data_IF_326845315883
#
_entry.id   IF_326845315883
#
_cell.length_a   1.000
_cell.length_b   1.000
_cell.length_c   1.000
_cell.angle_alpha   90.00
_cell.angle_beta   90.00
_cell.angle_gamma   90.00
#
_symmetry.space_group_name_H-M   'P 1'
#
loop_
_entity.id
_entity.type
_entity.pdbx_description
1 polymer ?
#
# COMPACT_ATOMS: atom_id res chain seq x y z
N UNK A 1 13.18 -51.18 -62.20
CA UNK A 1 14.61 -51.32 -61.34
C UNK A 1 13.76 -51.18 -60.07
N UNK A 2 14.18 -51.86 -59.21
CA UNK A 2 13.90 -51.51 -57.61
C UNK A 2 14.93 -51.46 -56.75
N UNK A 3 14.55 -49.77 -55.84
CA UNK A 3 15.40 -49.83 -54.71
C UNK A 3 14.31 -49.41 -54.00
N UNK A 4 13.92 -50.02 -52.79
CA UNK A 4 13.36 -50.23 -51.60
C UNK A 4 14.17 -48.86 -50.93
N UNK A 5 13.50 -48.04 -50.37
CA UNK A 5 14.08 -47.03 -48.98
C UNK A 5 13.30 -47.19 -48.15
N UNK A 6 14.33 -47.89 -46.61
CA UNK A 6 13.68 -47.78 -45.89
C UNK A 6 13.36 -47.09 -44.52
N UNK A 7 12.21 -46.67 -44.04
CA UNK A 7 12.14 -45.77 -43.24
C UNK A 7 12.67 -45.85 -41.75
N UNK A 8 13.44 -45.75 -40.93
CA UNK A 8 13.67 -45.47 -39.57
C UNK A 8 12.28 -45.98 -38.77
N UNK A 9 12.08 -46.63 -37.74
CA UNK A 9 11.12 -46.34 -36.45
C UNK A 9 11.09 -45.53 -35.87
N UNK A 10 10.16 -44.98 -35.26
CA UNK A 10 9.09 -43.93 -34.52
C UNK A 10 9.94 -44.07 -33.11
N UNK A 11 10.33 -42.88 -32.28
CA UNK A 11 10.83 -43.50 -30.85
C UNK A 11 9.93 -43.63 -29.95
N UNK A 12 9.92 -44.39 -28.58
CA UNK A 12 8.81 -45.05 -28.24
C UNK A 12 7.87 -43.99 -27.13
N UNK A 13 6.82 -44.66 -27.06
CA UNK A 13 5.99 -43.92 -26.70
C UNK A 13 5.64 -43.88 -24.55
N UNK A 14 6.58 -42.60 -23.96
CA UNK A 14 6.65 -42.73 -22.25
C UNK A 14 5.11 -42.60 -22.22
N UNK A 15 4.18 -43.77 -21.66
CA UNK A 15 3.06 -43.44 -21.30
C UNK A 15 3.61 -43.47 -19.84
N UNK A 16 3.70 -42.05 -19.28
CA UNK A 16 4.07 -42.01 -17.53
C UNK A 16 3.28 -41.07 -16.83
N UNK A 17 2.46 -41.87 -16.42
CA UNK A 17 1.11 -41.67 -15.86
C UNK A 17 1.10 -41.09 -14.61
N UNK A 18 1.49 -39.31 -14.17
CA UNK A 18 1.72 -38.33 -13.00
C UNK A 18 0.38 -38.92 -12.26
N UNK A 19 -0.08 -39.75 -11.22
CA UNK A 19 -0.54 -39.99 -10.43
C UNK A 19 -0.85 -38.92 -9.70
N UNK A 20 -1.27 -37.91 -9.59
CA UNK A 20 -1.26 -36.33 -8.48
C UNK A 20 -2.12 -36.76 -7.30
N UNK A 21 -1.53 -37.58 -6.32
CA UNK A 21 -2.01 -37.98 -4.85
C UNK A 21 -2.21 -36.37 -4.36
N UNK A 22 -2.97 -36.19 -3.69
CA UNK A 22 -3.36 -34.71 -3.41
C UNK A 22 -2.69 -35.58 -1.42
N UNK A 23 -1.57 -34.18 -1.38
CA UNK A 23 -0.91 -34.17 0.15
C UNK A 23 -1.42 -32.94 1.04
N UNK A 24 -2.16 -33.38 2.19
CA UNK A 24 -2.81 -32.35 2.87
C UNK A 24 -1.72 -32.17 4.04
N UNK A 25 -0.94 -31.48 4.52
CA UNK A 25 0.44 -31.33 5.44
C UNK A 25 -0.20 -30.22 6.33
N UNK A 26 -0.67 -30.24 7.66
CA UNK A 26 -1.23 -29.32 8.72
C UNK A 26 -0.64 -30.49 9.85
N UNK A 27 0.41 -29.72 10.90
CA UNK A 27 0.90 -30.32 11.34
C UNK A 27 0.43 -29.59 12.96
N UNK A 28 -0.19 -30.82 13.52
CA UNK A 28 -0.60 -30.95 14.85
C UNK A 28 -0.54 -31.30 16.09
N UNK A 29 0.74 -31.30 16.76
CA UNK A 29 0.49 -31.97 18.68
C UNK A 29 1.20 -33.29 18.16
N UNK A 30 2.29 -33.43 18.71
CA UNK A 30 3.19 -34.99 19.31
C UNK A 30 2.24 -34.68 20.80
N UNK A 31 1.64 -35.83 21.29
CA UNK A 31 1.57 -35.74 23.00
C UNK A 31 2.07 -37.17 23.18
N UNK A 32 2.91 -37.05 24.04
CA UNK A 32 3.83 -38.08 25.33
C UNK A 32 2.69 -38.31 26.54
N UNK A 33 2.48 -39.65 26.34
CA UNK A 33 1.37 -40.40 26.77
C UNK A 33 2.17 -41.24 27.97
N UNK A 34 1.58 -41.27 29.53
CA UNK A 34 1.19 -42.82 30.20
C UNK A 34 0.49 -42.83 31.31
N UNK A 35 -0.24 -43.14 31.35
CA UNK A 35 -1.36 -44.14 31.95
C UNK A 35 -1.81 -44.01 33.32
N UNK A 36 -2.84 -44.33 34.00
CA UNK A 36 -3.36 -44.44 35.12
C UNK A 36 -3.46 -45.55 35.88
N UNK A 37 -3.80 -45.54 36.80
CA UNK A 37 -4.56 -45.91 38.01
C UNK A 37 -4.57 -46.33 39.38
N UNK A 38 -5.47 -46.19 40.43
CA UNK A 38 -6.94 -46.29 40.91
C UNK A 38 -7.04 -46.23 42.24
N UNK A 39 -8.25 -45.33 42.45
CA UNK A 39 -9.25 -46.38 43.82
C UNK A 39 -9.26 -46.18 45.26
N UNK A 40 -10.33 -45.38 45.35
CA UNK A 40 -11.00 -44.95 47.06
C UNK A 40 -10.51 -44.70 48.15
N UNK A 41 -11.72 -43.67 48.98
CA UNK A 41 -11.55 -43.66 50.09
C UNK A 41 -12.40 -44.41 50.90
N UNK A 42 -13.14 -44.31 52.65
CA UNK A 42 -12.02 -43.25 53.25
C UNK A 42 -11.83 -43.72 54.68
N UNK A 43 -11.75 -43.34 56.07
CA UNK A 43 -11.08 -43.35 57.19
C UNK A 43 -10.91 -44.49 58.23
N UNK A 44 -10.15 -43.92 59.26
CA UNK A 44 -10.83 -43.71 60.63
C UNK A 44 -10.22 -42.24 61.60
N UNK A 45 -11.29 -42.06 62.90
CA UNK A 45 -10.31 -41.05 63.63
C UNK A 45 -9.80 -41.45 65.15
N UNK A 46 -9.29 -40.61 65.91
CA UNK A 46 -9.06 -40.49 67.16
C UNK A 46 -7.86 -39.77 67.78
N UNK A 47 -8.54 -38.37 68.22
CA UNK A 47 -7.75 -38.18 69.81
C UNK A 47 -6.29 -37.73 70.35
N UNK A 48 -5.77 -36.66 70.79
CA UNK A 48 -6.09 -35.60 71.90
C UNK A 48 -5.60 -34.72 72.62
N UNK A 49 -5.77 -34.09 73.33
CA UNK A 49 -5.47 -33.31 75.08
C UNK A 49 -4.34 -32.05 74.13
N UNK A 50 -4.74 -31.21 75.42
CA UNK A 50 -3.78 -29.81 75.25
C UNK A 50 -3.44 -30.39 76.77
N UNK A 51 -1.98 -29.45 77.30
CA UNK A 51 -1.11 -28.18 76.92
C UNK A 51 -0.08 -28.22 78.31
N UNK A 52 1.10 -27.92 78.92
CA UNK A 52 1.27 -26.36 78.52
C UNK A 52 2.73 -26.25 78.82
N UNK A 53 3.09 -25.03 78.76
CA UNK A 53 4.15 -23.79 79.60
C UNK A 53 5.64 -24.12 79.51
N UNK A 54 5.73 -22.62 79.40
CA UNK A 54 6.74 -21.67 79.80
C UNK A 54 8.34 -21.20 79.34
N UNK A 55 9.25 -20.13 79.49
CA UNK A 55 10.06 -19.93 79.64
C UNK A 55 11.34 -19.58 78.53
N UNK A 56 11.66 -18.62 77.75
CA UNK A 56 12.99 -17.47 78.25
C UNK A 56 14.03 -18.61 77.74
N UNK A 57 15.12 -18.08 76.65
CA UNK A 57 16.12 -17.59 76.89
C UNK A 57 16.90 -16.78 75.55
N UNK A 58 17.14 -16.09 75.61
CA UNK A 58 17.71 -14.84 74.73
C UNK A 58 19.41 -14.44 74.86
N UNK A 59 19.82 -14.86 73.55
CA UNK A 59 21.57 -14.20 73.42
C UNK A 59 21.22 -12.91 72.69
N UNK A 60 22.26 -12.05 72.92
CA UNK A 60 22.71 -10.56 72.43
C UNK A 60 22.10 -10.58 70.97
N UNK A 61 22.20 -9.40 70.24
CA UNK A 61 21.93 -8.96 69.18
C UNK A 61 23.23 -8.89 68.10
N UNK A 62 22.87 -9.37 67.06
CA UNK A 62 24.06 -9.20 65.78
C UNK A 62 23.78 -7.46 65.61
N UNK A 63 24.35 -6.79 65.59
CA UNK A 63 24.38 -5.25 64.92
C UNK A 63 23.90 -5.47 63.71
N UNK A 64 22.93 -4.61 63.72
CA UNK A 64 22.55 -4.07 61.90
C UNK A 64 22.95 -3.35 61.49
N UNK A 65 23.33 -3.50 60.31
CA UNK A 65 24.76 -2.93 59.18
C UNK A 65 23.80 -3.70 58.15
N UNK A 66 22.67 -3.62 57.79
CA UNK A 66 22.32 -3.70 56.20
C UNK A 66 21.11 -3.51 56.01
N UNK A 67 20.62 -1.96 55.82
CA UNK A 67 19.57 -1.40 55.36
C UNK A 67 19.66 -0.80 54.58
N UNK A 68 21.08 0.27 54.40
CA UNK A 68 21.26 0.56 53.00
C UNK A 68 21.72 0.17 51.71
N UNK A 69 21.97 -0.92 52.03
CA UNK A 69 22.21 -1.53 50.82
C UNK A 69 21.62 -2.30 49.79
N UNK A 70 20.76 -3.05 50.10
CA UNK A 70 19.23 -3.15 49.56
C UNK A 70 17.84 -2.36 49.30
N UNK A 71 18.25 -1.16 49.27
CA UNK A 71 17.69 -0.22 48.82
C UNK A 71 18.39 0.63 47.62
N UNK A 72 19.72 0.57 47.74
CA UNK A 72 20.57 0.78 46.91
C UNK A 72 20.00 0.27 45.36
N UNK A 73 20.29 -1.09 45.67
CA UNK A 73 20.72 -2.55 45.24
C UNK A 73 19.38 -2.79 44.68
N UNK A 74 18.07 -2.33 45.13
CA UNK A 74 16.98 -2.49 44.43
C UNK A 74 16.69 -1.31 43.69
N UNK A 75 16.86 0.20 43.58
CA UNK A 75 16.95 1.27 42.86
C UNK A 75 18.02 1.48 41.70
N UNK A 76 19.50 0.14 41.49
CA UNK A 76 20.37 0.01 40.65
C UNK A 76 19.69 -0.62 40.13
N UNK A 77 18.59 -1.86 40.45
CA UNK A 77 18.29 -2.83 39.32
C UNK A 77 17.13 -2.44 38.74
N UNK A 78 16.45 -1.47 39.21
CA UNK A 78 15.02 -1.25 38.79
C UNK A 78 15.30 -0.27 37.94
N UNK A 79 15.53 0.98 38.63
CA UNK A 79 15.57 2.38 38.01
C UNK A 79 16.73 2.64 36.49
N UNK A 80 17.48 1.95 36.69
CA UNK A 80 18.63 2.12 35.55
C UNK A 80 18.15 1.44 34.75
N UNK A 81 17.22 0.74 34.51
CA UNK A 81 16.96 -0.26 33.44
C UNK A 81 17.04 0.82 32.23
N UNK A 82 17.54 0.64 30.99
CA UNK A 82 17.36 1.48 29.72
C UNK A 82 16.72 2.10 29.08
N UNK A 83 15.29 1.80 29.76
CA UNK A 83 13.74 1.88 29.57
C UNK A 83 13.88 3.18 30.47
N UNK A 84 14.05 3.17 31.85
CA UNK A 84 13.66 4.11 33.03
C UNK A 84 14.47 5.26 32.83
N UNK A 85 16.32 4.89 32.70
CA UNK A 85 17.15 5.74 32.11
C UNK A 85 16.59 6.57 30.92
N UNK A 86 16.45 6.03 30.16
CA UNK A 86 15.67 6.66 28.34
C UNK A 86 14.70 7.63 28.90
N UNK A 87 13.54 7.32 30.20
CA UNK A 87 12.58 8.29 30.42
C UNK A 87 12.77 9.29 31.62
N UNK A 88 13.77 9.50 32.29
CA UNK A 88 14.62 10.19 32.93
C UNK A 88 15.37 11.15 32.23
N UNK A 89 16.01 10.85 31.14
CA UNK A 89 16.54 11.49 29.92
C UNK A 89 15.50 12.46 29.01
N UNK A 90 14.62 11.92 28.80
CA UNK A 90 13.18 12.59 28.10
C UNK A 90 13.02 13.77 29.38
N UNK A 91 12.42 13.29 30.51
CA UNK A 91 12.14 13.92 31.68
C UNK A 91 12.67 15.51 31.62
N UNK A 92 13.96 14.59 31.62
CA UNK A 92 15.00 16.10 32.02
C UNK A 92 14.86 16.99 30.44
N UNK A 93 15.16 16.84 29.37
CA UNK A 93 14.98 16.74 28.19
C UNK A 93 13.90 17.86 28.12
N UNK A 94 12.59 17.44 28.23
CA UNK A 94 11.24 18.68 28.23
C UNK A 94 11.32 19.40 29.70
N UNK A 95 12.31 19.37 30.55
CA UNK A 95 12.16 20.31 31.96
C UNK A 95 12.90 21.29 31.17
N UNK A 96 14.30 20.65 30.55
CA UNK A 96 15.04 22.15 29.77
C UNK A 96 14.26 22.98 28.59
N UNK A 97 13.23 22.19 27.92
CA UNK A 97 12.74 22.70 26.63
C UNK A 97 11.65 23.23 27.12
N UNK A 98 10.88 22.96 28.51
CA UNK A 98 10.19 23.80 29.20
C UNK A 98 10.60 25.01 29.81
N UNK A 99 11.58 24.90 30.30
CA UNK A 99 12.27 26.27 31.31
C UNK A 99 13.04 27.16 30.33
N UNK A 100 13.45 26.65 28.99
CA UNK A 100 13.93 27.71 28.09
C UNK A 100 12.86 28.56 27.16
N UNK A 101 11.74 27.72 27.17
CA UNK A 101 10.36 28.57 26.34
C UNK A 101 9.59 29.54 27.47
N UNK A 102 9.86 29.14 28.30
CA UNK A 102 9.64 29.81 29.47
C UNK A 102 10.17 31.31 29.78
N UNK A 103 11.73 30.48 29.86
CA UNK A 103 12.77 32.06 29.61
C UNK A 103 12.40 32.48 28.82
N UNK A 104 12.28 32.38 27.36
CA UNK A 104 12.06 32.65 25.71
C UNK A 104 10.69 34.01 26.12
N UNK A 105 9.21 33.13 26.12
CA UNK A 105 8.44 33.80 26.91
C UNK A 105 8.04 34.99 27.78
N UNK A 106 8.79 34.93 29.09
CA UNK A 106 8.44 35.77 30.16
C UNK A 106 9.41 36.57 30.10
N UNK A 107 10.11 37.44 28.96
CA UNK A 107 11.38 37.84 28.77
C UNK A 107 10.97 39.26 28.62
N UNK A 108 9.75 39.53 29.55
CA UNK A 108 8.98 41.34 29.99
C UNK A 108 7.87 41.07 30.85
N UNK A 109 7.66 42.30 31.12
CA UNK A 109 6.88 42.35 32.00
C UNK A 109 5.29 41.70 31.91
N UNK A 110 4.35 40.96 32.43
CA UNK A 110 3.28 40.19 32.23
C UNK A 110 1.85 41.40 32.16
N UNK A 111 1.82 41.82 31.20
CA UNK A 111 0.84 42.77 31.31
C UNK A 111 -0.62 41.87 30.21
N UNK A 112 -0.22 41.07 29.98
CA UNK A 112 -1.97 40.39 29.13
C UNK A 112 -2.08 38.97 29.53
N UNK A 113 -3.24 38.82 29.69
CA UNK A 113 -4.03 37.35 29.52
C UNK A 113 -3.38 36.33 29.04
N UNK A 114 -2.73 36.92 27.72
CA UNK A 114 -1.88 35.99 26.41
C UNK A 114 -0.76 35.45 26.97
N UNK A 115 -0.05 35.91 27.71
CA UNK A 115 1.17 34.53 27.93
C UNK A 115 0.69 33.46 28.72
N UNK A 116 -0.39 33.45 29.27
CA UNK A 116 -0.84 32.23 29.86
C UNK A 116 -1.44 31.44 29.04
N UNK A 117 -2.05 31.76 28.06
CA UNK A 117 -2.82 31.39 26.88
C UNK A 117 -1.48 30.46 26.15
N UNK A 118 -0.46 31.49 25.90
CA UNK A 118 0.62 30.53 25.31
C UNK A 118 1.49 29.81 25.90
N UNK A 119 1.55 29.62 27.44
CA UNK A 119 2.08 28.43 28.45
C UNK A 119 1.13 27.35 27.92
N UNK A 120 -0.59 27.52 28.08
CA UNK A 120 -1.22 26.45 27.92
C UNK A 120 -1.53 25.79 25.82
N UNK A 121 -0.76 26.59 25.24
CA UNK A 121 -0.97 25.86 23.99
C UNK A 121 0.57 24.70 24.31
N UNK A 122 1.33 25.38 24.93
CA UNK A 122 2.53 24.59 24.97
C UNK A 122 2.88 23.46 25.86
N UNK A 123 1.85 23.65 26.97
CA UNK A 123 1.32 22.06 27.53
C UNK A 123 0.89 21.38 26.93
N UNK A 124 -0.42 21.80 26.35
CA UNK A 124 -1.54 21.11 25.02
C UNK A 124 -0.59 19.99 24.15
N UNK A 125 0.20 21.15 23.34
CA UNK A 125 0.49 20.52 22.69
C UNK A 125 2.30 19.56 22.78
N UNK A 126 2.86 20.09 23.77
CA UNK A 126 3.60 19.65 24.21
C UNK A 126 3.19 17.98 24.74
N UNK A 127 2.02 17.82 25.70
CA UNK A 127 1.68 16.47 26.34
C UNK A 127 0.90 15.50 25.16
N UNK A 128 0.34 16.33 23.67
CA UNK A 128 0.26 15.64 22.58
C UNK A 128 1.31 14.99 22.06
N UNK A 129 2.65 15.54 21.70
CA UNK A 129 3.76 15.14 21.32
C UNK A 129 4.54 14.12 21.85
N UNK A 130 4.05 13.85 23.22
CA UNK A 130 4.61 13.34 24.23
C UNK A 130 3.80 12.47 24.00
N UNK A 131 2.46 12.06 23.91
CA UNK A 131 1.97 10.76 24.11
C UNK A 131 1.92 10.08 22.58
N UNK A 132 2.37 10.84 21.29
CA UNK A 132 2.30 10.58 20.13
C UNK A 132 3.67 9.84 20.11
N UNK A 133 4.75 10.24 20.45
CA UNK A 133 5.96 9.70 20.52
C UNK A 133 6.36 8.37 21.37
N UNK A 134 5.79 8.65 22.72
CA UNK A 134 5.32 7.14 23.71
C UNK A 134 4.60 6.17 22.66
N UNK A 135 3.28 6.43 22.39
CA UNK A 135 2.37 5.51 21.78
C UNK A 135 3.38 4.76 20.48
N UNK A 136 4.27 5.61 19.54
CA UNK A 136 5.13 5.34 18.57
C UNK A 136 6.46 4.33 19.21
N UNK A 137 7.10 4.59 20.03
CA UNK A 137 8.66 4.31 20.50
C UNK A 137 7.74 2.71 20.81
N UNK A 138 6.40 2.23 21.55
CA UNK A 138 6.17 1.31 22.16
C UNK A 138 5.15 0.07 21.00
N UNK A 139 5.02 0.79 20.34
CA UNK A 139 5.12 -0.25 18.83
C UNK A 139 5.91 -1.07 18.16
N UNK A 140 5.63 -2.38 17.65
CA UNK A 140 5.93 -3.41 17.20
C UNK A 140 7.30 -3.13 16.14
N UNK A 141 7.86 -3.36 15.38
CA UNK A 141 8.69 -3.13 14.28
C UNK A 141 7.99 -3.13 13.47
N UNK A 142 6.70 -4.24 12.91
CA UNK A 142 5.54 -4.23 11.98
C UNK A 142 5.16 -3.36 12.11
N UNK A 143 4.41 -2.96 13.18
CA UNK A 143 3.51 -1.73 13.60
C UNK A 143 4.21 -0.82 13.54
N UNK A 144 4.99 -0.12 13.08
CA UNK A 144 5.73 0.95 12.97
C UNK A 144 5.72 1.63 11.30
N UNK A 145 6.18 0.59 10.90
CA UNK A 145 6.00 0.08 9.48
C UNK A 145 4.54 0.80 8.89
N UNK A 146 3.74 -0.34 9.17
CA UNK A 146 2.24 0.16 8.84
C UNK A 146 1.45 1.28 9.39
N UNK A 147 2.02 1.97 10.64
CA UNK A 147 1.94 2.91 11.38
C UNK A 147 0.55 4.41 10.43
N UNK A 148 1.11 4.80 9.41
CA UNK A 148 0.48 5.64 8.63
C UNK A 148 -1.06 5.14 7.92
N UNK A 149 -1.07 3.60 7.36
CA UNK A 149 -1.41 2.98 6.95
C UNK A 149 -2.94 2.75 7.91
N UNK A 150 -2.80 2.04 9.25
CA UNK A 150 -3.45 2.28 10.14
C UNK A 150 -4.01 3.25 10.77
N UNK A 151 -3.45 3.91 10.70
CA UNK A 151 -3.99 5.60 11.23
C UNK A 151 -5.13 6.22 9.85
N UNK A 152 -4.92 5.72 8.83
CA UNK A 152 -5.16 6.36 7.42
C UNK A 152 -6.67 5.74 7.62
N UNK A 153 -6.85 4.17 8.02
CA UNK A 153 -8.27 3.15 8.13
C UNK A 153 -8.81 3.47 8.90
N UNK A 154 -8.43 3.99 10.42
CA UNK A 154 -9.17 4.41 11.94
C UNK A 154 -9.75 5.75 11.13
N UNK A 155 -9.34 6.55 10.90
CA UNK A 155 -9.69 7.66 10.40
C UNK A 155 -10.71 7.76 9.05
N UNK A 156 -10.60 6.79 7.80
CA UNK A 156 -11.75 6.21 7.35
C UNK A 156 -12.78 5.44 8.01
N UNK A 157 -12.56 4.75 8.47
CA UNK A 157 -13.89 3.75 9.50
C UNK A 157 -14.48 4.84 10.65
N UNK A 158 -13.71 5.68 11.28
CA UNK A 158 -14.06 7.44 11.83
C UNK A 158 -15.59 7.68 10.90
N UNK A 159 -14.92 8.36 9.66
CA UNK A 159 -15.67 9.72 8.78
C UNK A 159 -16.63 8.71 8.02
N UNK A 160 -16.42 7.54 7.90
CA UNK A 160 -17.69 6.60 7.13
C UNK A 160 -18.89 6.06 7.46
N UNK A 161 -18.86 6.16 9.44
CA UNK A 161 -19.77 5.65 10.01
C UNK A 161 -20.99 6.78 9.90
N UNK A 162 -22.54 6.18 9.80
CA UNK A 162 -23.57 7.01 9.28
C UNK A 162 -23.64 7.82 10.42
N UNK A 163 -23.08 8.05 11.79
CA UNK A 163 -23.67 8.88 13.03
C UNK A 163 -22.05 10.03 13.26
N UNK A 164 -21.06 10.08 12.38
CA UNK A 164 -19.80 10.70 12.29
C UNK A 164 -20.29 11.91 12.63
N UNK A 165 -21.05 12.75 11.81
CA UNK A 165 -21.21 13.75 11.53
C UNK A 165 -22.13 14.81 12.97
N UNK A 166 -22.79 13.49 13.71
CA UNK A 166 -23.79 13.73 14.70
C UNK A 166 -22.38 13.68 16.05
N UNK A 167 -21.67 12.71 16.19
CA UNK A 167 -20.62 12.80 16.71
C UNK A 167 -19.57 13.96 16.97
N UNK A 168 -19.77 14.36 15.84
CA UNK A 168 -18.54 15.67 15.35
C UNK A 168 -19.14 17.05 15.80
N UNK A 169 -20.39 16.69 15.96
CA UNK A 169 -21.27 18.22 16.54
C UNK A 169 -21.06 17.96 17.89
N UNK A 170 -21.61 17.09 18.40
CA UNK A 170 -21.74 16.81 19.82
C UNK A 170 -20.27 17.28 20.47
N UNK A 171 -19.14 17.01 20.27
CA UNK A 171 -17.89 17.29 20.26
C UNK A 171 -17.70 18.94 20.07
N UNK A 172 -17.94 19.56 19.21
CA UNK A 172 -17.77 20.82 18.50
C UNK A 172 -18.94 21.40 20.01
N UNK A 173 -19.59 21.53 20.23
CA UNK A 173 -20.77 21.88 21.19
C UNK A 173 -20.15 21.64 22.72
N UNK A 174 -19.68 20.34 22.86
CA UNK A 174 -18.98 20.24 24.43
C UNK A 174 -17.76 21.00 24.44
N UNK A 175 -16.75 21.19 23.03
CA UNK A 175 -16.03 21.91 23.34
C UNK A 175 -16.09 22.90 23.72
N UNK A 176 -17.05 23.92 22.88
CA UNK A 176 -17.50 25.56 22.97
C UNK A 176 -18.01 25.79 24.39
N UNK A 177 -18.87 24.85 24.78
CA UNK A 177 -19.18 24.82 26.49
C UNK A 177 -18.21 24.73 27.31
N UNK A 178 -17.19 23.67 26.94
CA UNK A 178 -16.07 23.49 28.15
C UNK A 178 -14.99 25.30 28.10
N UNK A 179 -14.70 25.57 26.73
CA UNK A 179 -14.13 26.64 26.51
C UNK A 179 -14.78 28.03 27.30
N UNK A 180 -16.22 28.18 26.86
CA UNK A 180 -17.18 28.75 27.57
C UNK A 180 -16.42 28.87 28.77
N UNK A 181 -16.95 27.87 29.79
CA UNK A 181 -17.08 27.90 30.97
C UNK A 181 -15.85 28.29 31.68
N UNK A 182 -14.23 27.92 31.23
CA UNK A 182 -13.41 27.77 31.42
C UNK A 182 -12.76 29.36 31.22
N UNK A 183 -13.39 30.28 30.19
CA UNK A 183 -13.67 32.16 30.12
C UNK A 183 -12.48 31.91 28.85
N UNK A 184 -11.73 30.55 28.09
CA UNK A 184 -10.54 30.88 27.26
C UNK A 184 -11.17 31.22 26.18
N UNK A 185 -10.70 32.77 25.18
CA UNK A 185 -11.42 33.38 24.37
C UNK A 185 -11.37 32.50 22.55
N UNK A 186 -12.57 32.39 22.41
CA UNK A 186 -12.79 31.53 20.84
C UNK A 186 -12.65 32.81 19.53
N UNK A 187 -12.33 34.01 20.09
CA UNK A 187 -12.18 35.13 19.19
C UNK A 187 -11.31 36.22 19.46
N UNK A 188 -10.95 37.08 18.50
CA UNK A 188 -9.54 38.44 18.77
C UNK A 188 -8.04 37.57 18.67
N UNK A 189 -7.23 38.29 18.93
CA UNK A 189 -5.72 38.22 18.77
C UNK A 189 -5.46 37.41 19.63
N UNK A 190 -6.08 37.20 21.08
CA UNK A 190 -5.71 36.52 21.93
C UNK A 190 -6.28 35.01 22.03
N UNK A 191 -6.34 34.48 21.10
CA UNK A 191 -7.20 33.27 20.99
C UNK A 191 -6.44 32.22 20.61
N UNK A 192 -5.72 31.17 21.86
CA UNK A 192 -4.57 30.18 21.73
C UNK A 192 -4.75 29.55 20.03
N UNK A 193 -3.59 29.07 20.44
CA UNK A 193 -3.45 28.12 19.42
C UNK A 193 -4.30 26.81 18.70
N UNK A 194 -4.33 26.10 20.21
CA UNK A 194 -5.02 24.76 20.55
C UNK A 194 -6.54 25.06 20.39
N UNK A 195 -6.62 26.16 20.45
CA UNK A 195 -8.21 26.35 20.50
C UNK A 195 -8.30 26.65 18.83
N UNK A 196 -7.88 27.34 18.06
CA UNK A 196 -7.89 27.53 16.74
C UNK A 196 -7.54 25.84 15.92
N UNK A 197 -6.98 25.10 16.52
CA UNK A 197 -6.83 24.03 15.66
C UNK A 197 -7.45 23.03 15.93
N UNK A 198 -8.08 22.68 17.51
CA UNK A 198 -9.57 21.82 17.97
C UNK A 198 -11.09 22.44 17.59
N UNK A 199 -11.00 23.51 17.11
CA UNK A 199 -12.13 24.13 16.63
C UNK A 199 -12.05 23.84 15.17
N UNK A 200 -11.11 24.55 14.79
CA UNK A 200 -10.84 24.13 13.27
C UNK A 200 -10.92 22.52 12.40
N UNK A 201 -10.28 21.73 13.24
CA UNK A 201 -10.52 20.50 12.97
C UNK A 201 -11.74 19.55 13.19
N UNK A 202 -12.70 19.76 14.09
CA UNK A 202 -13.74 19.41 14.65
C UNK A 202 -15.04 20.18 13.69
N UNK A 203 -14.69 21.39 13.11
CA UNK A 203 -15.26 21.58 12.06
C UNK A 203 -15.21 21.15 10.21
N UNK A 204 -13.30 20.80 10.36
CA UNK A 204 -13.43 20.01 9.39
C UNK A 204 -13.87 18.75 8.93
N UNK A 205 -14.15 18.30 10.06
CA UNK A 205 -14.28 16.83 10.18
C UNK A 205 -15.85 16.89 10.33
N UNK A 206 -16.61 17.75 11.13
CA UNK A 206 -17.71 18.19 11.15
C UNK A 206 -18.45 17.82 9.28
N UNK A 207 -17.80 18.85 8.85
CA UNK A 207 -18.49 19.58 7.35
C UNK A 207 -17.77 18.14 6.42
N UNK A 208 -16.51 17.26 6.41
CA UNK A 208 -16.66 16.12 5.45
C UNK A 208 -17.29 15.14 6.01
N UNK A 209 -17.44 14.71 7.81
CA UNK A 209 -18.75 13.86 7.88
C UNK A 209 -20.03 13.83 7.41
N UNK A 210 -20.53 15.50 7.36
CA UNK A 210 -21.45 15.77 6.61
C UNK A 210 -21.95 15.75 5.69
N UNK A 211 -21.08 16.36 4.64
CA UNK A 211 -21.01 15.67 3.20
C UNK A 211 -21.02 14.25 2.64
N UNK A 212 -19.98 13.33 3.41
CA UNK A 212 -20.28 12.16 3.34
C UNK A 212 -21.44 11.15 4.05
N UNK A 213 -22.41 11.99 4.91
CA UNK A 213 -23.33 11.41 5.54
C UNK A 213 -25.15 11.68 4.27
N UNK A 214 -24.29 12.73 3.67
CA UNK A 214 -25.40 13.62 2.66
C UNK A 214 -25.02 12.41 1.05
N UNK A 215 -24.00 12.40 0.67
CA UNK A 215 -23.33 11.66 -0.43
C UNK A 215 -24.34 10.04 -0.01
N UNK A 216 -24.07 9.48 1.16
CA UNK A 216 -24.55 8.03 1.65
C UNK A 216 -25.62 8.26 1.56
N UNK A 217 -26.69 8.93 2.15
CA UNK A 217 -28.14 9.08 2.61
C UNK A 217 -29.30 9.73 1.06
N UNK A 218 -28.60 10.51 0.55
CA UNK A 218 -29.31 11.76 -0.60
C UNK A 218 -29.03 10.62 -1.69
N UNK A 219 -27.92 10.46 -1.98
CA UNK A 219 -27.55 10.34 -3.33
C UNK A 219 -27.35 8.10 -3.84
N UNK A 220 -26.85 7.86 -2.65
CA UNK A 220 -26.58 6.11 -2.02
C UNK A 220 -25.76 5.90 -2.95
N UNK A 221 -24.52 7.17 -2.50
CA UNK A 221 -22.94 6.99 -3.04
C UNK A 221 -21.98 7.21 -1.80
N UNK A 222 -21.49 5.94 -1.44
CA UNK A 222 -20.15 6.11 -0.36
C UNK A 222 -19.26 6.89 -0.88
N UNK A 223 -18.32 8.32 -0.64
CA UNK A 223 -17.38 8.90 -1.09
C UNK A 223 -16.08 7.94 -0.89
N UNK A 224 -15.95 7.00 -0.05
CA UNK A 224 -14.35 6.63 0.55
C UNK A 224 -14.42 5.07 0.22
N UNK A 225 -15.32 4.59 -0.30
CA UNK A 225 -15.01 3.30 -0.70
C UNK A 225 -14.66 3.42 -2.24
N UNK A 226 -14.00 2.59 -2.92
CA UNK A 226 -13.77 2.73 -3.95
C UNK A 226 -14.65 2.39 -5.11
N UNK A 227 -15.71 2.33 -4.84
CA UNK A 227 -16.89 2.47 -5.63
C UNK A 227 -17.08 4.09 -5.55
N UNK A 228 -16.83 4.74 -5.29
CA UNK A 228 -17.48 6.51 -5.52
C UNK A 228 -16.77 6.85 -7.00
N UNK A 229 -15.36 6.16 -7.18
CA UNK A 229 -14.86 6.53 -8.16
C UNK A 229 -15.61 5.53 -9.85
N UNK A 230 -15.88 4.18 -8.79
CA UNK A 230 -16.74 3.33 -9.94
C UNK A 230 -18.13 3.46 -10.30
N UNK A 231 -18.83 4.36 -9.54
CA UNK A 231 -20.34 5.04 -9.67
C UNK A 231 -20.41 6.03 -10.28
N UNK A 232 -19.42 6.81 -10.41
CA UNK A 232 -19.41 7.89 -11.41
C UNK A 232 -19.47 7.35 -12.99
N UNK A 233 -18.74 6.84 -13.02
CA UNK A 233 -18.39 5.84 -14.12
C UNK A 233 -19.79 4.62 -14.79
N UNK A 234 -20.61 4.62 -13.91
CA UNK A 234 -21.96 3.71 -13.65
C UNK A 234 -23.00 4.65 -13.29
N UNK A 235 -23.17 5.02 -14.08
CA UNK A 235 -24.97 6.15 -13.46
C UNK A 235 -26.01 4.61 -14.84
N UNK A 236 -25.89 3.81 -14.09
CA UNK A 236 -27.27 2.86 -14.82
C UNK A 236 -27.62 2.10 -13.60
N UNK A 237 -29.14 1.80 -13.41
CA UNK A 237 -29.47 1.08 -12.52
C UNK A 237 -29.45 -0.44 -11.85
N UNK A 238 -29.20 -1.02 -10.92
CA UNK A 238 -28.93 -2.28 -10.45
C UNK A 238 -30.27 -3.08 -11.00
N UNK A 239 -30.30 -4.88 -11.57
CA UNK A 239 -29.47 -5.63 -10.57
C UNK A 239 -29.22 -6.89 -11.20
N UNK A 240 -29.01 -7.65 -10.61
CA UNK A 240 -28.75 -9.06 -10.49
C UNK A 240 -27.48 -10.03 -11.50
N UNK A 241 -26.32 -10.47 -10.31
CA UNK A 241 -26.01 -11.66 -10.75
C UNK A 241 -25.31 -11.91 -11.97
N UNK A 242 -24.12 -11.81 -13.21
CA UNK A 242 -23.25 -12.73 -13.06
C UNK A 242 -21.81 -12.54 -13.61
N UNK A 243 -20.49 -13.29 -13.38
CA UNK A 243 -19.47 -13.56 -14.08
C UNK A 243 -19.86 -13.58 -15.48
N UNK A 244 -18.79 -12.52 -16.26
CA UNK A 244 -18.44 -12.64 -17.54
C UNK A 244 -18.89 -11.34 -18.37
N UNK A 245 -19.24 -10.64 -17.92
CA UNK A 245 -19.93 -9.17 -19.01
C UNK A 245 -19.23 -8.00 -19.13
N UNK A 246 -17.85 -8.26 -18.89
CA UNK A 246 -16.97 -7.27 -19.28
C UNK A 246 -16.63 -7.40 -21.21
N UNK A 247 -17.40 -8.07 -21.75
CA UNK A 247 -17.11 -8.16 -23.08
C UNK A 247 -18.35 -8.32 -24.09
N UNK A 248 -19.34 -6.93 -23.16
CA UNK A 248 -20.47 -6.58 -23.45
C UNK A 248 -20.08 -5.41 -24.86
N UNK A 249 -19.53 -4.19 -23.86
CA UNK A 249 -19.54 -2.97 -24.41
C UNK A 249 -18.27 -2.98 -25.76
N UNK A 250 -19.21 -2.27 -26.65
CA UNK A 250 -18.18 -1.86 -27.32
C UNK A 250 -17.29 -0.85 -27.68
N UNK A 251 -15.64 -1.45 -27.81
CA UNK A 251 -14.51 -0.77 -27.76
C UNK A 251 -13.51 -0.07 -28.82
N UNK A 252 -12.91 0.19 -29.02
CA UNK A 252 -11.67 -0.21 -30.17
C UNK A 252 -10.43 -0.85 -29.78
N UNK A 253 -10.49 -1.98 -30.49
CA UNK A 253 -9.26 -2.51 -30.58
C UNK A 253 -8.26 -2.49 -32.05
N UNK A 254 -6.74 -2.85 -31.48
CA UNK A 254 -6.04 -2.74 -32.83
C UNK A 254 -5.18 -3.93 -33.47
N UNK A 255 -5.73 -4.47 -34.90
CA UNK A 255 -5.03 -5.69 -35.34
C UNK A 255 -3.47 -5.17 -35.85
N UNK A 256 -2.16 -5.52 -35.11
CA UNK A 256 -0.81 -5.03 -35.06
C UNK A 256 0.07 -5.50 -36.10
N UNK A 257 -0.27 -6.67 -36.79
CA UNK A 257 0.86 -7.72 -37.86
C UNK A 257 0.81 -6.30 -38.66
N UNK A 258 0.16 -5.20 -39.21
CA UNK A 258 0.31 -4.53 -40.64
C UNK A 258 0.69 -4.78 -42.10
N UNK A 259 0.25 -5.76 -42.23
CA UNK A 259 -0.63 -6.59 -43.10
C UNK A 259 -2.03 -6.48 -44.63
N UNK A 260 -2.61 -5.29 -43.87
CA UNK A 260 -3.52 -5.02 -44.81
C UNK A 260 -3.86 -3.72 -45.23
N UNK A 261 -3.82 -3.42 -46.89
CA UNK A 261 -4.64 -2.23 -47.39
C UNK A 261 -5.77 -1.58 -46.86
N UNK A 262 -6.46 -0.86 -46.97
CA UNK A 262 -7.69 -0.29 -46.56
C UNK A 262 -8.90 -1.11 -47.06
N UNK A 263 -9.36 -1.66 -48.36
CA UNK A 263 -9.96 -2.77 -48.41
C UNK A 263 -10.08 -3.73 -47.73
N UNK A 264 -9.00 -4.12 -47.85
CA UNK A 264 -8.57 -5.72 -46.45
C UNK A 264 -9.01 -5.57 -45.01
N UNK A 265 -8.81 -4.11 -44.65
CA UNK A 265 -8.71 -3.53 -43.11
C UNK A 265 -10.36 -3.58 -42.99
N UNK A 266 -11.60 -3.11 -43.96
CA UNK A 266 -13.03 -3.42 -43.88
C UNK A 266 -13.43 -4.85 -43.86
N UNK A 267 -12.73 -5.66 -44.22
CA UNK A 267 -13.19 -7.36 -44.09
C UNK A 267 -12.39 -7.80 -42.64
N UNK A 268 -11.29 -7.61 -42.20
CA UNK A 268 -10.85 -7.71 -41.05
C UNK A 268 -11.79 -7.58 -40.04
N UNK A 269 -12.04 -6.07 -39.69
CA UNK A 269 -12.87 -5.58 -38.91
C UNK A 269 -14.75 -6.91 -38.42
N UNK A 270 -14.72 -6.64 -40.04
CA UNK A 270 -16.08 -7.75 -39.84
C UNK A 270 -15.80 -9.31 -39.58
N UNK A 271 -15.07 -9.51 -39.92
CA UNK A 271 -15.08 -10.99 -39.33
C UNK A 271 -15.04 -11.12 -37.90
N UNK A 272 -14.56 -10.25 -37.14
CA UNK A 272 -15.00 -10.23 -35.65
C UNK A 272 -16.45 -9.14 -35.19
N UNK A 273 -17.24 -9.47 -36.29
CA UNK A 273 -18.68 -8.52 -36.03
C UNK A 273 -18.14 -7.12 -36.08
N UNK A 274 -17.08 -6.24 -36.02
CA UNK A 274 -16.92 -5.20 -35.71
C UNK A 274 -16.93 -4.67 -37.17
N UNK A 275 -16.87 -2.81 -37.04
CA UNK A 275 -16.58 -1.98 -38.39
C UNK A 275 -15.18 -1.21 -38.12
N UNK A 276 -14.53 -0.60 -39.14
CA UNK A 276 -13.38 0.58 -39.02
C UNK A 276 -14.04 1.17 -37.52
N UNK A 277 -13.14 1.70 -36.77
CA UNK A 277 -13.34 3.09 -35.89
C UNK A 277 -13.10 4.19 -36.58
N UNK A 278 -13.65 5.01 -36.17
CA UNK A 278 -13.54 7.00 -36.32
C UNK A 278 -12.72 7.45 -35.46
N UNK A 279 -12.34 8.40 -36.20
CA UNK A 279 -11.12 9.47 -35.21
C UNK A 279 -11.64 9.45 -33.86
N UNK A 280 -12.74 10.05 -33.49
CA UNK A 280 -13.48 10.27 -32.15
C UNK A 280 -13.37 8.60 -31.56
N UNK A 281 -13.55 7.71 -31.67
CA UNK A 281 -13.86 6.65 -31.40
C UNK A 281 -12.11 6.33 -30.73
N UNK A 282 -11.09 6.36 -31.51
CA UNK A 282 -9.22 6.44 -31.25
C UNK A 282 -9.57 7.80 -30.01
N UNK A 283 -9.84 8.64 -30.31
CA UNK A 283 -9.58 9.69 -29.41
C UNK A 283 -10.54 9.27 -27.89
N UNK A 284 -11.73 8.72 -28.07
CA UNK A 284 -12.11 8.64 -26.57
C UNK A 284 -11.18 7.00 -25.97
N UNK A 285 -10.84 6.70 -26.89
CA UNK A 285 -9.52 5.29 -26.68
C UNK A 285 -8.50 5.80 -26.30
N UNK A 286 -7.84 6.88 -26.54
CA UNK A 286 -6.38 7.29 -25.89
C UNK A 286 -7.34 7.93 -24.46
N UNK A 287 -8.39 9.10 -24.56
CA UNK A 287 -8.73 9.43 -23.34
C UNK A 287 -8.51 8.32 -22.26
N UNK A 288 -8.98 6.78 -22.65
CA UNK A 288 -8.92 6.27 -21.40
C UNK A 288 -7.83 5.20 -21.40
N UNK A 289 -6.64 6.11 -21.80
CA UNK A 289 -5.06 4.91 -21.43
C UNK A 289 -4.63 4.43 -22.95
N UNK A 290 -6.10 4.26 -23.88
CA UNK A 290 -5.67 3.60 -24.66
C UNK A 290 -3.93 3.67 -25.76
N UNK A 291 -3.18 2.83 -26.15
CA UNK A 291 -1.81 2.95 -26.72
C UNK A 291 -1.44 1.95 -27.30
N UNK A 292 -1.09 2.01 -29.15
CA UNK A 292 -0.65 0.99 -29.22
C UNK A 292 1.15 0.96 -30.10
N UNK A 293 1.11 2.23 -30.89
CA UNK A 293 2.14 2.70 -31.62
C UNK A 293 2.50 2.18 -32.89
N UNK A 294 1.16 1.63 -33.31
CA UNK A 294 1.26 0.77 -34.66
C UNK A 294 0.13 2.12 -35.76
N UNK A 295 0.18 2.42 -36.76
CA UNK A 295 -0.25 2.59 -37.57
C UNK A 295 -1.77 1.46 -38.04
N UNK A 296 -2.96 1.87 -37.42
CA UNK A 296 -4.07 1.10 -37.95
C UNK A 296 -4.91 2.01 -38.91
N UNK A 297 -5.26 0.93 -40.10
CA UNK A 297 -6.51 1.35 -41.14
C UNK A 297 -7.72 1.89 -40.11
N UNK A 298 -8.44 3.13 -40.05
CA UNK A 298 -9.28 3.52 -39.43
C UNK A 298 -10.69 4.31 -40.64
N UNK A 299 -11.89 4.56 -40.19
CA UNK A 299 -12.77 5.14 -41.12
C UNK A 299 -12.61 6.19 -42.11
N UNK A 300 -12.98 6.17 -43.40
CA UNK A 300 -12.62 7.46 -43.86
C UNK A 300 -11.29 7.11 -44.73
N UNK A 301 -10.44 6.48 -44.89
CA UNK A 301 -9.09 5.82 -45.46
C UNK A 301 -7.78 6.90 -44.59
N UNK A 302 -8.32 6.56 -42.96
CA UNK A 302 -7.38 7.18 -42.47
C UNK A 302 -6.34 6.19 -41.69
N UNK A 303 -5.57 6.56 -41.04
CA UNK A 303 -4.88 5.44 -40.61
C UNK A 303 -3.83 6.48 -39.23
N UNK A 304 -4.32 5.39 -38.14
CA UNK A 304 -4.11 6.54 -36.45
C UNK A 304 -3.36 5.68 -35.43
N UNK A 305 -2.89 5.82 -34.57
CA UNK A 305 -2.48 5.33 -33.70
C UNK A 305 -2.34 6.03 -32.42
N UNK A 306 -2.96 5.68 -31.14
CA UNK A 306 -2.36 6.84 -30.00
C UNK A 306 -1.33 6.36 -29.42
N UNK A 307 -0.93 7.20 -28.62
CA UNK A 307 0.47 7.35 -28.00
C UNK A 307 0.03 8.35 -26.52
N UNK A 308 0.28 7.72 -25.39
CA UNK A 308 0.46 8.41 -23.83
C UNK A 308 1.78 9.28 -23.77
N UNK A 309 1.38 10.20 -22.88
CA UNK A 309 2.36 11.00 -22.00
C UNK A 309 3.50 10.91 -22.15
N UNK A 310 3.22 9.83 -20.32
CA UNK A 310 4.28 8.72 -19.85
C UNK A 310 5.24 8.02 -21.23
N UNK A 311 4.51 7.28 -22.56
CA UNK A 311 4.88 6.54 -22.91
C UNK A 311 5.98 8.01 -23.66
N UNK A 312 5.54 8.64 -24.22
CA UNK A 312 6.64 9.63 -25.12
C UNK A 312 7.48 10.49 -24.36
N UNK A 313 7.17 10.44 -22.97
CA UNK A 313 7.82 10.96 -21.74
C UNK A 313 9.38 10.03 -21.54
N UNK A 314 9.22 8.63 -21.80
CA UNK A 314 9.82 7.65 -21.57
C UNK A 314 10.95 7.55 -22.83
N UNK A 315 10.26 7.66 -23.97
CA UNK A 315 10.78 7.49 -25.65
C UNK A 315 12.36 9.02 -25.14
N UNK A 316 11.79 9.66 -24.52
CA UNK A 316 12.63 11.10 -24.94
C UNK A 316 13.96 11.50 -24.31
N UNK A 317 14.00 10.41 -22.99
CA UNK A 317 15.35 9.48 -22.40
C UNK A 317 16.17 8.74 -23.20
N UNK A 318 15.77 8.29 -24.17
CA UNK A 318 16.83 7.55 -25.16
C UNK A 318 16.67 8.52 -27.03
N UNK A 319 18.23 9.02 -27.04
CA UNK A 319 18.08 9.88 -28.60
C UNK A 319 17.78 8.61 -29.37
N UNK A 320 18.14 8.04 -29.39
CA UNK A 320 17.92 6.43 -30.53
C UNK A 320 16.06 6.41 -31.10
N UNK A 321 15.56 7.02 -29.60
CA UNK A 321 13.73 6.22 -29.72
C UNK A 321 12.92 7.67 -29.78
N UNK A 322 13.61 8.86 -29.38
CA UNK A 322 12.49 9.79 -29.11
C UNK A 322 11.66 9.93 -30.29
N UNK A 323 11.94 9.87 -31.33
CA UNK A 323 10.90 9.69 -32.89
C UNK A 323 10.12 8.52 -32.81
N UNK A 324 9.87 7.40 -31.99
CA UNK A 324 8.97 6.37 -31.82
C UNK A 324 8.01 6.91 -31.59
N UNK A 325 7.04 6.40 -32.14
CA UNK A 325 5.36 6.39 -31.45
C UNK A 325 4.87 7.81 -31.38
N UNK A 326 5.45 8.61 -32.55
CA UNK A 326 4.99 10.04 -32.75
C UNK A 326 4.71 11.20 -31.64
N UNK A 327 3.60 11.83 -31.50
CA UNK A 327 3.75 12.52 -30.20
C UNK A 327 2.75 12.10 -29.00
N UNK A 328 2.80 13.05 -27.91
CA UNK A 328 0.99 12.78 -27.20
C UNK A 328 -0.03 12.75 -28.31
N UNK A 329 -0.67 11.96 -27.64
CA UNK A 329 -2.06 11.96 -28.37
C UNK A 329 -2.73 11.12 -29.62
N UNK A 330 -3.21 11.54 -30.58
CA UNK A 330 -3.58 10.45 -31.38
C UNK A 330 -2.80 11.23 -32.97
N UNK A 331 -2.37 10.49 -33.16
CA UNK A 331 -1.43 10.20 -34.13
C UNK A 331 -1.45 9.60 -35.72
N UNK A 332 -1.38 10.38 -36.74
CA UNK A 332 -1.87 10.08 -38.16
C UNK A 332 -2.68 10.90 -38.59
N UNK A 333 -3.52 10.15 -40.04
CA UNK A 333 -3.99 10.73 -40.72
C UNK A 333 -4.65 10.24 -42.34
N UNK A 334 -4.89 10.87 -43.19
CA UNK A 334 -5.43 10.76 -44.49
C UNK A 334 -4.55 10.02 -45.13
N UNK A 335 -4.01 8.63 -45.79
CA UNK A 335 -3.15 8.54 -46.56
C UNK A 335 -3.62 8.05 -48.31
N UNK A 336 -2.83 8.70 -48.91
CA UNK A 336 -3.71 8.88 -50.23
C UNK A 336 -3.43 7.56 -51.07
N UNK A 337 -2.62 6.87 -50.78
CA UNK A 337 -2.61 5.24 -51.20
C UNK A 337 -3.35 4.37 -50.09
N UNK A 338 -4.74 3.88 -51.17
CA UNK A 338 -5.30 2.55 -49.91
C UNK A 338 -4.41 1.76 -49.72
N UNK A 339 -3.58 0.90 -50.91
CA UNK A 339 -2.70 -0.40 -50.66
C UNK A 339 -1.27 0.03 -50.18
N UNK A 340 -0.93 0.78 -49.38
CA UNK A 340 -0.09 0.63 -48.21
C UNK A 340 -0.30 -0.21 -46.96
N UNK A 341 0.13 -1.21 -46.64
CA UNK A 341 -0.03 -2.42 -45.51
C UNK A 341 -0.02 -1.30 -44.38
N UNK A 342 -0.96 -1.65 -43.62
CA UNK A 342 -0.74 -0.99 -42.00
C UNK A 342 -1.78 -2.27 -41.28
N UNK A 343 -1.70 -1.98 -39.74
CA UNK A 343 -2.71 -2.70 -39.10
C UNK A 343 -4.05 -2.27 -38.97
N UNK A 344 -5.01 -2.30 -38.37
CA UNK A 344 -6.63 -1.88 -38.13
C UNK A 344 -7.06 -1.32 -36.81
N UNK A 345 -7.84 -0.78 -37.08
CA UNK A 345 -8.43 -0.14 -35.45
C UNK A 345 -9.67 -0.41 -36.02
N UNK A 346 -10.54 -1.43 -35.61
CA UNK A 346 -11.71 -1.98 -34.96
C UNK A 346 -12.83 -1.40 -34.10
N UNK A 347 -13.46 -0.95 -33.94
CA UNK A 347 -14.58 -0.80 -32.96
C UNK A 347 -16.19 -1.76 -33.41
N UNK A 348 -16.28 -2.52 -32.05
CA UNK A 348 -17.12 -3.32 -31.74
C UNK A 348 -16.42 -4.13 -30.45
N UNK A 349 -17.22 -5.56 -30.11
CA UNK A 349 -17.26 -6.32 -29.10
C UNK A 349 -15.71 -6.63 -29.35
N UNK A 350 -14.75 -6.47 -28.60
CA UNK A 350 -13.29 -6.91 -28.58
C UNK A 350 -13.58 -8.53 -28.37
N UNK A 351 -12.58 -9.45 -28.88
CA UNK A 351 -12.51 -10.54 -29.04
C UNK A 351 -11.98 -11.31 -27.94
N UNK A 352 -12.19 -12.05 -27.19
CA UNK A 352 -11.02 -12.85 -25.88
C UNK A 352 -10.36 -13.21 -26.23
N UNK A 353 -9.00 -12.83 -25.79
CA UNK A 353 -7.97 -12.87 -25.63
C UNK A 353 -7.12 -14.23 -25.75
N UNK A 354 -6.46 -14.49 -26.37
CA UNK A 354 -5.98 -15.92 -26.87
C UNK A 354 -4.57 -15.98 -25.83
N UNK A 355 -3.93 -16.98 -24.69
CA UNK A 355 -3.05 -16.84 -24.56
C UNK A 355 -1.60 -16.37 -25.28
N UNK A 356 -1.97 -16.63 -26.58
CA UNK A 356 -0.73 -16.10 -27.19
C UNK A 356 -0.95 -14.22 -26.76
N UNK A 357 -1.70 -13.72 -26.82
CA UNK A 357 -2.44 -12.21 -26.91
C UNK A 357 -1.89 -11.70 -25.28
N UNK A 358 -2.57 -12.82 -24.27
CA UNK A 358 -2.11 -12.67 -23.08
C UNK A 358 -0.28 -12.93 -23.03
N UNK A 359 0.78 -13.47 -23.61
CA UNK A 359 1.98 -13.62 -23.57
C UNK A 359 2.15 -12.48 -24.30
N UNK A 360 2.17 -11.63 -25.35
CA UNK A 360 2.59 -10.51 -25.79
C UNK A 360 2.40 -9.38 -25.18
N UNK A 361 0.99 -9.31 -24.26
CA UNK A 361 0.95 -8.22 -23.69
C UNK A 361 1.51 -7.92 -22.33
N UNK A 362 1.95 -9.40 -21.59
CA UNK A 362 3.06 -9.22 -20.53
C UNK A 362 4.09 -9.14 -20.68
N UNK A 363 4.96 -9.51 -21.84
CA UNK A 363 6.44 -9.26 -22.53
C UNK A 363 6.21 -7.76 -22.70
N UNK A 364 4.95 -6.85 -23.25
CA UNK A 364 5.05 -5.63 -23.42
C UNK A 364 4.80 -4.77 -22.36
N UNK A 365 4.32 -4.93 -21.43
CA UNK A 365 4.51 -4.60 -19.68
C UNK A 365 5.42 -2.99 -19.90
N UNK A 366 6.90 -3.88 -20.03
CA UNK A 366 8.17 -2.91 -19.60
C UNK A 366 9.22 -2.53 -21.12
N UNK A 367 7.91 -2.85 -22.43
CA UNK A 367 8.98 -2.25 -23.91
C UNK A 367 7.95 -1.67 -24.80
N UNK A 368 8.48 -0.22 -24.42
CA UNK A 368 7.50 0.51 -25.59
C UNK A 368 7.89 0.07 -26.77
N UNK A 369 8.76 0.02 -27.23
CA UNK A 369 9.45 -0.28 -28.65
C UNK A 369 9.97 -1.81 -28.56
N UNK A 370 10.04 -2.44 -29.81
CA UNK A 370 10.82 -3.59 -30.21
C UNK A 370 12.30 -2.98 -30.26
N UNK A 371 12.68 -4.28 -29.13
CA UNK A 371 14.59 -3.86 -29.75
C UNK A 371 15.21 -4.09 -30.66
N UNK A 372 15.75 -3.62 -31.67
CA UNK A 372 16.64 -3.17 -32.81
C UNK A 372 17.05 -4.33 -32.78
N UNK A 373 17.69 -4.84 -34.26
CA UNK A 373 18.46 -6.06 -33.95
C UNK A 373 19.72 -6.10 -33.59
N UNK A 374 20.19 -4.87 -33.18
CA UNK A 374 22.05 -4.81 -32.60
C UNK A 374 22.04 -4.75 -30.83
N UNK A 375 20.58 -4.42 -30.66
CA UNK A 375 20.06 -4.15 -29.25
C UNK A 375 19.84 -5.81 -28.87
N UNK A 376 18.71 -6.28 -29.43
CA UNK A 376 18.75 -8.18 -29.36
C UNK A 376 20.30 -8.84 -29.72
N UNK A 377 21.12 -8.51 -30.44
CA UNK A 377 22.37 -9.24 -30.22
C UNK A 377 22.97 -9.01 -29.09
N UNK A 378 23.78 -7.59 -28.32
CA UNK A 378 23.64 -7.47 -27.04
C UNK A 378 23.04 -7.88 -25.57
N UNK A 379 22.01 -7.85 -25.85
CA UNK A 379 21.04 -8.63 -24.82
C UNK A 379 21.31 -9.93 -24.51
N UNK A 380 21.33 -11.16 -26.10
CA UNK A 380 22.47 -12.14 -26.36
C UNK A 380 23.71 -12.31 -25.66
N UNK A 381 24.56 -11.48 -25.85
CA UNK A 381 25.79 -11.25 -25.40
C UNK A 381 25.70 -11.37 -23.94
N UNK A 382 25.29 -10.39 -23.66
CA UNK A 382 24.53 -10.13 -21.80
C UNK A 382 24.36 -11.21 -21.10
N UNK A 383 23.54 -11.99 -21.57
CA UNK A 383 22.71 -13.03 -20.84
C UNK A 383 23.71 -14.50 -21.24
N UNK A 384 24.35 -14.38 -22.21
CA UNK A 384 25.52 -15.04 -22.07
C UNK A 384 26.98 -15.29 -21.10
N UNK A 385 26.86 -13.82 -21.07
CA UNK A 385 28.30 -13.53 -20.13
C UNK A 385 27.31 -13.53 -18.58
N UNK A 386 26.40 -13.48 -18.46
CA UNK A 386 25.91 -13.80 -16.79
C UNK A 386 25.82 -15.04 -16.39
N UNK A 387 24.96 -16.08 -17.56
CA UNK A 387 25.02 -17.71 -17.43
C UNK A 387 26.21 -18.20 -17.30
N UNK A 388 27.36 -17.59 -17.88
CA UNK A 388 28.81 -17.81 -17.69
C UNK A 388 29.52 -16.84 -16.53
N UNK A 389 29.49 -16.08 -15.89
CA UNK A 389 29.92 -15.31 -14.87
C UNK A 389 30.74 -15.99 -14.30
N UNK A 390 30.58 -16.71 -13.70
CA UNK A 390 31.24 -17.83 -12.18
C UNK A 390 32.41 -18.62 -13.22
N UNK A 391 32.86 -18.90 -14.82
CA UNK A 391 33.33 -19.68 -15.30
C UNK A 391 34.47 -18.49 -16.55
N UNK A 392 33.65 -17.58 -16.55
CA UNK A 392 34.40 -16.76 -17.16
C UNK A 392 34.75 -15.08 -16.89
N UNK A 393 34.47 -14.74 -15.98
CA UNK A 393 34.66 -13.29 -15.66
C UNK A 393 34.75 -13.43 -14.38
N UNK A 394 35.91 -12.98 -13.89
CA UNK A 394 36.88 -12.75 -12.99
C UNK A 394 36.90 -11.17 -12.46
N UNK A 395 36.29 -11.22 -11.26
CA UNK A 395 36.42 -9.36 -11.09
C UNK A 395 37.29 -9.02 -9.69
N UNK A 396 38.21 -8.44 -10.04
CA UNK A 396 39.40 -8.03 -9.02
C UNK A 396 38.68 -7.54 -8.01
N UNK A 397 39.30 -7.68 -6.81
CA UNK A 397 39.18 -6.86 -5.32
C UNK A 397 39.34 -5.24 -5.63
N UNK A 398 38.76 -4.49 -5.04
CA UNK A 398 39.07 -3.11 -4.85
C UNK A 398 40.55 -2.62 -4.58
N UNK A 399 41.28 -3.29 -3.52
CA UNK A 399 42.64 -3.53 -3.75
C UNK A 399 43.11 -4.85 -3.26
N UNK A 400 44.31 -4.74 -2.55
CA UNK A 400 45.28 -6.10 -2.39
C UNK A 400 44.19 -6.51 -0.82
N UNK A 401 43.65 -5.87 0.39
CA UNK A 401 43.32 -5.85 0.60
C UNK A 401 41.73 -5.75 1.11
N UNK A 402 41.28 -5.55 0.24
CA UNK A 402 39.82 -5.27 0.44
C UNK A 402 38.84 -5.52 -0.84
N UNK A 403 37.31 -6.01 -0.38
CA UNK A 403 36.87 -6.66 -1.66
C UNK A 403 36.31 -5.31 -2.55
N UNK A 404 35.58 -4.64 -1.41
CA UNK A 404 34.84 -3.54 -2.28
C UNK A 404 35.49 -2.18 -1.15
N UNK A 405 34.41 -0.95 -2.28
CA UNK A 405 35.18 0.61 -1.51
C UNK A 405 34.76 0.75 0.25
N UNK A 406 33.23 0.11 0.06
CA UNK A 406 32.43 0.06 0.77
C UNK A 406 32.21 -1.40 1.57
#
# INVERSE_FOLDING_TARGET
>A
MSSSSNNPPPPPSDNSTITITKQSDNPSKDTSITINKESKNPPPDASSNNPPDNSSNKPPPPQDNSSQDDVFTYIQNNALTPSALMMVVWFIVIYFVAYFILGLLFKGQPSSFSSVYTLLDILIFGTILLFLLFSYYNKSPEEKDNAFSDTFKDIKDYITNPYAFINAFIFLVILHIILYLFRIPTTGSDKPYFVGFFLGCGWIVFVISLIVWVFDKFFNISLFDGSWWDKISENKPLDTDKQDDKAEREEVFNISNNLYTYDDAKAVCSAYGARLANYKEIEDAYNRGGEWCNYGWSDGQMAYFPTQQSTWDELQKNPKHKNDCGRPGVNGGFMANPYIKFGVNCYGKKPKPTDRDLQEMDANKNVVVPKTPEEQELDKKVEFWKENADKLLNVNSFNRDKWSEY
#
